data_IF_911522809316
#
_entry.id   IF_911522809316
#
_cell.length_a   1.000
_cell.length_b   1.000
_cell.length_c   1.000
_cell.angle_alpha   90.00
_cell.angle_beta   90.00
_cell.angle_gamma   90.00
#
_symmetry.space_group_name_H-M   'P 1'
#
loop_
_entity.id
_entity.type
_entity.pdbx_description
1 polymer ?
#
# COMPACT_ATOMS: atom_id res chain seq x y z
N UNK A 1 -30.22 17.27 0.19
CA UNK A 1 -29.36 16.76 -0.31
C UNK A 1 -28.25 16.58 0.93
N UNK A 2 -28.25 15.34 1.81
CA UNK A 2 -26.60 15.20 2.68
C UNK A 2 -25.80 15.83 2.51
N UNK A 3 -25.11 16.53 2.89
CA UNK A 3 -23.34 16.66 2.54
C UNK A 3 -22.84 16.23 3.24
N UNK A 4 -22.62 14.60 2.91
CA UNK A 4 -21.58 13.90 3.13
C UNK A 4 -19.73 14.17 2.54
N UNK A 5 -19.45 14.25 3.74
CA UNK A 5 -17.97 14.58 4.07
C UNK A 5 -17.30 13.48 3.44
N UNK A 6 -16.57 13.85 3.16
CA UNK A 6 -15.62 13.02 2.39
C UNK A 6 -14.58 12.22 3.11
N UNK A 7 -14.10 11.52 3.40
CA UNK A 7 -13.15 10.14 4.24
C UNK A 7 -12.17 9.96 3.75
N UNK A 8 -11.20 10.38 3.89
CA UNK A 8 -9.64 10.58 3.12
C UNK A 8 -8.55 9.73 3.85
N UNK A 9 -8.35 8.63 3.41
CA UNK A 9 -6.96 7.40 3.48
C UNK A 9 -5.51 8.12 3.28
N UNK A 10 -5.06 8.46 3.96
CA UNK A 10 -3.56 8.92 3.37
C UNK A 10 -3.07 7.77 3.56
N UNK A 11 -1.45 7.68 2.60
CA UNK A 11 -0.66 6.39 2.50
C UNK A 11 0.50 6.74 2.59
N UNK A 12 0.82 8.31 2.75
CA UNK A 12 2.57 9.00 2.53
C UNK A 12 3.31 8.23 3.57
N UNK A 13 2.94 7.30 4.48
CA UNK A 13 3.84 7.21 5.29
C UNK A 13 4.25 5.66 5.45
N UNK A 14 3.43 5.23 4.71
CA UNK A 14 3.73 3.44 4.35
C UNK A 14 3.96 3.48 2.71
N UNK A 15 2.76 3.75 2.14
CA UNK A 15 3.44 3.33 0.52
C UNK A 15 3.95 4.64 -0.56
N UNK A 16 3.78 5.88 0.16
CA UNK A 16 4.72 7.12 -0.25
C UNK A 16 6.17 6.56 -0.33
N UNK A 17 6.50 7.01 1.07
CA UNK A 17 7.28 6.34 1.25
C UNK A 17 8.69 4.82 0.83
N UNK A 18 7.75 3.71 0.78
CA UNK A 18 7.81 2.38 0.46
C UNK A 18 8.46 2.68 -1.24
N UNK A 19 7.97 3.39 -2.10
CA UNK A 19 7.83 3.99 -3.31
C UNK A 19 9.01 4.87 -3.61
N UNK A 20 9.19 6.10 -2.28
CA UNK A 20 9.49 7.20 -3.13
C UNK A 20 11.13 7.03 -2.64
N UNK A 21 11.35 6.24 -1.17
CA UNK A 21 12.63 6.29 -0.66
C UNK A 21 12.55 4.79 0.02
N UNK A 22 12.77 4.29 -0.69
CA UNK A 22 12.80 2.45 -0.53
C UNK A 22 12.50 2.19 1.03
N UNK A 23 11.79 2.53 1.69
CA UNK A 23 11.02 2.44 2.98
C UNK A 23 12.22 2.76 3.81
N UNK A 24 12.73 3.78 3.57
CA UNK A 24 14.25 4.35 4.38
C UNK A 24 14.16 5.49 5.00
N UNK A 25 12.88 6.46 5.15
CA UNK A 25 12.59 7.31 5.86
C UNK A 25 13.11 7.06 7.63
N UNK A 26 13.54 7.80 8.42
CA UNK A 26 13.82 7.23 9.34
C UNK A 26 12.70 7.53 10.48
N UNK A 27 12.74 7.67 11.81
CA UNK A 27 11.59 7.90 12.61
C UNK A 27 11.62 9.33 13.12
N UNK A 28 13.27 9.74 12.90
CA UNK A 28 13.28 11.15 12.97
C UNK A 28 13.08 11.55 12.37
N UNK A 29 12.71 11.85 11.00
CA UNK A 29 12.44 12.37 9.75
C UNK A 29 10.47 12.36 9.96
N UNK A 30 10.27 11.26 9.98
CA UNK A 30 8.42 10.88 10.50
C UNK A 30 8.40 12.20 12.06
N UNK A 31 8.99 11.85 12.79
CA UNK A 31 8.91 13.20 13.78
C UNK A 31 8.87 14.44 13.47
N UNK A 32 9.62 15.04 12.82
CA UNK A 32 9.49 16.35 12.01
C UNK A 32 8.09 16.70 11.19
N UNK A 33 7.39 15.21 10.47
CA UNK A 33 6.06 14.99 9.97
C UNK A 33 5.06 15.45 10.63
N UNK A 34 4.90 14.83 11.60
CA UNK A 34 3.97 14.61 12.40
C UNK A 34 2.93 15.65 12.64
N UNK A 35 3.73 17.07 13.30
CA UNK A 35 2.62 17.98 13.49
C UNK A 35 2.15 18.68 12.44
N UNK A 36 2.14 18.56 10.99
CA UNK A 36 1.37 18.38 10.20
C UNK A 36 0.39 17.92 9.54
N UNK A 37 0.52 16.19 10.10
CA UNK A 37 -0.29 15.49 9.79
C UNK A 37 -1.46 15.33 10.71
N UNK A 38 -1.55 16.26 12.28
CA UNK A 38 -2.17 16.48 13.16
C UNK A 38 -3.20 17.13 12.79
N UNK A 39 -3.45 18.19 11.96
CA UNK A 39 -4.15 18.78 11.69
C UNK A 39 -4.07 18.66 9.87
N UNK A 40 -4.08 17.90 9.26
CA UNK A 40 -4.63 17.20 8.13
C UNK A 40 -5.68 16.84 7.98
N UNK A 41 -6.67 16.36 8.99
CA UNK A 41 -8.06 16.13 9.13
C UNK A 41 -8.15 14.86 8.38
N UNK A 42 -6.91 14.10 8.18
CA UNK A 42 -7.41 12.37 7.76
C UNK A 42 -7.89 11.82 8.52
N UNK A 43 -9.33 10.99 7.98
CA UNK A 43 -9.88 9.99 8.57
C UNK A 43 -9.09 8.76 9.08
N UNK A 44 -8.03 8.32 8.12
CA UNK A 44 -7.14 6.88 8.45
C UNK A 44 -6.23 7.46 7.93
N UNK A 45 -4.49 6.77 8.39
CA UNK A 45 -3.13 7.07 8.21
C UNK A 45 -2.77 5.31 7.96
N UNK A 46 -2.43 5.30 6.73
CA UNK A 46 -1.65 4.09 6.80
C UNK A 46 -0.41 4.27 6.45
N UNK A 47 0.25 3.99 8.31
CA UNK A 47 1.53 4.11 8.47
C UNK A 47 2.69 3.31 8.60
N UNK A 48 2.36 2.07 8.38
CA UNK A 48 2.44 0.54 9.06
C UNK A 48 2.36 -0.93 8.00
N UNK A 49 3.39 -1.50 7.60
CA UNK A 49 2.78 -3.02 7.55
C UNK A 49 3.43 -2.74 6.17
N UNK A 50 3.24 -3.48 5.15
CA UNK A 50 3.88 -3.35 3.44
C UNK A 50 5.65 -3.94 4.14
N UNK A 51 6.08 -3.19 3.48
CA UNK A 51 7.81 -3.64 3.98
C UNK A 51 8.21 -2.50 4.65
N UNK A 52 7.44 -2.14 5.90
CA UNK A 52 8.52 -1.03 6.82
C UNK A 52 8.57 -1.86 7.87
N UNK A 53 7.89 -2.62 8.45
CA UNK A 53 9.13 -3.31 9.30
C UNK A 53 9.86 -3.92 9.31
N UNK A 54 10.14 -4.45 8.11
CA UNK A 54 11.48 -5.15 8.08
C UNK A 54 12.43 -4.31 7.34
N UNK A 55 12.21 -3.08 7.00
CA UNK A 55 13.04 -2.20 6.18
C UNK A 55 13.55 -1.46 7.38
N UNK A 56 12.79 -0.76 8.70
CA UNK A 56 12.86 -0.15 9.77
C UNK A 56 13.86 -0.85 10.16
N UNK A 57 13.87 -2.28 10.67
CA UNK A 57 14.77 -3.28 11.35
C UNK A 57 15.96 -3.31 10.52
N UNK A 58 16.25 -4.18 9.22
CA UNK A 58 17.15 -4.31 8.57
C UNK A 58 18.07 -3.08 8.10
N UNK A 59 17.58 -1.46 7.54
CA UNK A 59 18.12 -0.92 7.34
C UNK A 59 18.58 0.34 7.83
N UNK A 60 17.50 0.56 9.20
CA UNK A 60 17.63 1.76 9.86
C UNK A 60 18.24 1.92 11.44
N UNK A 61 18.24 0.71 11.96
CA UNK A 61 18.56 0.29 13.09
C UNK A 61 17.23 0.58 14.00
N UNK A 62 16.32 0.65 13.68
CA UNK A 62 14.72 1.41 14.15
C UNK A 62 13.55 0.34 15.00
N UNK A 63 13.22 0.38 15.83
CA UNK A 63 11.93 -0.79 16.13
C UNK A 63 10.54 -0.12 15.42
N UNK A 64 10.11 -0.93 14.69
CA UNK A 64 9.25 -0.69 14.10
C UNK A 64 7.74 -0.63 14.70
N UNK A 65 7.96 -1.45 16.49
CA UNK A 65 7.08 -0.94 17.28
C UNK A 65 7.12 0.53 17.77
N UNK A 66 8.13 0.57 18.12
CA UNK A 66 8.46 2.28 18.80
C UNK A 66 7.74 3.06 17.60
N UNK A 67 8.38 3.15 16.18
CA UNK A 67 7.65 3.68 15.38
C UNK A 67 6.19 4.04 15.19
N UNK A 68 5.20 2.79 15.25
CA UNK A 68 4.05 2.40 15.77
C UNK A 68 3.31 3.78 16.74
N UNK A 69 3.84 2.98 17.68
CA UNK A 69 3.58 3.80 18.83
C UNK A 69 3.50 5.17 18.93
N UNK A 70 4.69 5.98 18.76
CA UNK A 70 5.31 7.16 18.62
C UNK A 70 3.83 8.16 17.59
N UNK A 71 3.61 7.12 16.28
CA UNK A 71 2.58 7.76 15.44
C UNK A 71 1.44 7.86 16.65
N UNK A 72 0.91 6.79 17.14
CA UNK A 72 -0.35 6.35 17.68
C UNK A 72 -0.42 7.28 18.77
N UNK A 73 0.43 7.61 19.64
CA UNK A 73 0.37 8.43 20.66
C UNK A 73 0.06 9.88 19.89
N UNK A 74 0.69 10.70 18.94
CA UNK A 74 0.68 12.07 18.51
C UNK A 74 -0.77 11.90 18.08
N UNK A 75 -1.15 10.83 16.98
CA UNK A 75 -2.35 11.09 16.40
C UNK A 75 -3.74 10.12 17.19
N UNK A 76 -3.79 10.10 18.15
CA UNK A 76 -4.68 10.02 19.21
C UNK A 76 -5.93 10.60 19.31
N UNK A 77 -7.20 10.17 18.90
CA UNK A 77 -8.25 10.81 18.22
C UNK A 77 -8.41 12.18 17.31
N UNK A 78 -7.45 12.08 16.23
CA UNK A 78 -7.25 12.73 15.29
C UNK A 78 -7.43 11.54 13.62
N UNK A 79 -6.55 10.63 13.65
CA UNK A 79 -6.99 9.74 12.76
C UNK A 79 -7.25 8.26 13.12
N UNK A 80 -7.58 7.53 12.57
CA UNK A 80 -7.08 6.13 12.70
C UNK A 80 -6.03 5.66 12.11
N UNK A 81 -4.93 4.84 12.87
CA UNK A 81 -4.22 4.09 11.93
C UNK A 81 -4.35 2.82 11.23
N UNK A 82 -3.65 3.01 10.28
CA UNK A 82 -3.87 1.76 9.12
C UNK A 82 -2.29 1.09 9.36
N UNK A 83 -2.58 -0.66 8.60
CA UNK A 83 -1.12 -1.14 8.20
C UNK A 83 -2.03 -1.91 7.20
N UNK A 84 -0.97 -2.49 6.07
CA UNK A 84 -1.23 -3.30 4.95
C UNK A 84 -0.66 -4.93 5.49
N UNK A 85 -1.02 -5.62 5.55
CA UNK A 85 -1.13 -6.85 5.63
C UNK A 85 -1.60 -8.00 4.51
N UNK A 86 -0.41 -8.80 4.04
CA UNK A 86 -0.80 -9.94 2.67
C UNK A 86 -1.27 -11.38 3.86
N UNK A 87 -2.26 -11.06 4.09
CA UNK A 87 -3.35 -12.38 5.06
C UNK A 87 -2.33 -13.03 6.00
N UNK A 88 -1.94 -14.54 5.89
CA UNK A 88 -1.04 -15.26 6.34
C UNK A 88 0.74 -14.93 6.51
N UNK A 89 0.84 -14.05 5.15
CA UNK A 89 2.43 -13.94 5.08
C UNK A 89 2.50 -12.56 5.54
N UNK A 90 1.63 -11.75 6.54
CA UNK A 90 1.85 -10.69 6.97
C UNK A 90 2.52 -9.49 6.16
N UNK A 91 4.05 -9.70 6.70
CA UNK A 91 4.85 -8.57 5.68
C UNK A 91 5.84 -9.89 5.54
N UNK A 92 6.07 -10.47 5.35
CA UNK A 92 7.09 -12.00 5.04
C UNK A 92 6.68 -12.52 4.10
N UNK A 93 7.29 -13.35 3.34
CA UNK A 93 7.13 -14.23 2.29
C UNK A 93 6.78 -15.47 1.82
N UNK A 94 6.59 -15.99 3.16
CA UNK A 94 5.56 -17.18 3.31
C UNK A 94 4.62 -17.38 4.28
N UNK A 95 3.54 -18.07 4.33
CA UNK A 95 2.32 -18.10 5.50
C UNK A 95 3.27 -18.46 6.71
N UNK A 96 2.67 -17.70 7.83
CA UNK A 96 2.66 -17.90 9.29
C UNK A 96 2.16 -18.59 9.65
N UNK A 97 2.12 -19.39 10.55
CA UNK A 97 1.37 -20.54 11.65
C UNK A 97 0.41 -19.22 12.68
N UNK A 98 -0.44 -20.33 12.96
CA UNK A 98 -1.75 -19.38 13.78
C UNK A 98 -1.17 -18.64 14.64
N UNK A 99 -0.16 -19.24 15.66
CA UNK A 99 -0.44 -18.45 17.26
C UNK A 99 1.06 -17.34 16.53
N UNK A 100 1.63 -17.20 15.50
CA UNK A 100 2.35 -16.04 14.99
C UNK A 100 1.27 -15.01 14.72
N UNK A 101 0.18 -15.17 13.69
CA UNK A 101 -0.82 -14.22 13.24
C UNK A 101 -1.39 -13.57 14.53
N UNK A 102 -1.69 -14.58 15.52
CA UNK A 102 -2.66 -13.91 16.39
C UNK A 102 -1.69 -13.01 17.45
N UNK A 103 -0.16 -13.57 17.96
CA UNK A 103 0.41 -12.69 18.79
C UNK A 103 1.01 -11.44 17.64
N UNK A 104 1.01 -11.34 16.70
CA UNK A 104 1.52 -9.90 16.11
C UNK A 104 0.34 -9.23 15.51
N UNK A 105 -1.01 -9.60 15.37
CA UNK A 105 -1.97 -8.58 15.31
C UNK A 105 -2.15 -8.17 16.73
N UNK A 106 -2.38 -8.94 18.20
CA UNK A 106 -2.46 -8.76 19.02
C UNK A 106 -1.28 -7.44 19.50
N UNK A 107 -0.25 -7.71 19.72
CA UNK A 107 0.81 -6.67 19.36
C UNK A 107 0.47 -5.34 18.46
N UNK A 108 0.15 -5.55 17.63
CA UNK A 108 -0.18 -4.44 16.19
C UNK A 108 -1.39 -3.82 17.09
N UNK A 109 -2.07 -4.02 17.54
CA UNK A 109 -3.37 -3.17 18.24
C UNK A 109 -3.02 -2.73 19.36
N UNK A 110 -2.27 -3.11 20.48
CA UNK A 110 -2.13 -2.96 21.70
C UNK A 110 -0.82 -2.08 21.60
N UNK A 111 -0.11 -2.08 20.31
CA UNK A 111 0.85 -0.56 19.72
C UNK A 111 -0.28 0.48 18.96
N UNK A 112 -1.42 0.70 19.38
CA UNK A 112 -2.21 1.60 18.23
C UNK A 112 -3.01 1.56 17.20
N UNK A 113 -2.62 0.28 16.64
CA UNK A 113 -3.62 -0.25 15.24
C UNK A 113 -4.49 -0.42 15.65
N UNK A 114 -5.19 0.35 14.48
CA UNK A 114 -6.94 0.55 14.73
C UNK A 114 -7.39 -0.34 13.33
N UNK A 115 -6.87 -0.22 12.12
CA UNK A 115 -7.31 -0.91 10.94
C UNK A 115 -6.11 -1.30 10.29
N UNK A 116 -6.57 -2.48 10.13
CA UNK A 116 -5.61 -3.70 9.31
C UNK A 116 -6.02 -3.68 7.77
N UNK A 117 -5.41 -3.24 6.92
CA UNK A 117 -5.87 -3.74 5.49
C UNK A 117 -5.68 -4.41 5.03
N UNK A 118 -6.50 -5.71 4.72
CA UNK A 118 -5.91 -6.98 4.17
C UNK A 118 -5.90 -7.67 2.99
N UNK A 119 -5.05 -8.47 1.79
CA UNK A 119 -5.38 -8.48 1.14
C UNK A 119 -4.57 -9.34 0.77
N UNK A 120 -4.99 -10.35 -0.70
CA UNK A 120 -3.82 -11.45 -1.29
C UNK A 120 -3.92 -11.02 -2.56
N UNK A 121 -2.84 -10.97 -3.26
CA UNK A 121 -2.75 -10.57 -4.79
C UNK A 121 -3.32 -11.76 -6.14
N UNK A 122 -4.06 -12.58 -5.17
CA UNK A 122 -4.48 -13.38 -6.30
C UNK A 122 -5.64 -13.74 -5.83
N UNK A 123 -6.53 -13.20 -4.58
CA UNK A 123 -7.50 -13.49 -4.09
C UNK A 123 -7.88 -14.41 -3.33
N UNK A 124 -7.11 -14.96 -3.13
CA UNK A 124 -7.47 -16.39 -2.22
C UNK A 124 -8.20 -15.86 -0.84
N UNK A 125 -9.22 -16.64 -0.77
CA UNK A 125 -9.98 -15.91 0.58
C UNK A 125 -9.37 -16.48 1.64
N UNK A 126 -9.15 -17.38 1.52
CA UNK A 126 -8.13 -18.69 2.60
C UNK A 126 -6.93 -18.00 3.58
N UNK A 127 -6.19 -17.50 2.29
CA UNK A 127 -5.32 -17.09 3.11
C UNK A 127 -5.86 -15.44 3.84
N UNK A 128 -7.13 -14.97 3.41
CA UNK A 128 -7.10 -13.95 4.77
C UNK A 128 -8.28 -13.87 5.75
N UNK A 129 -9.05 -15.20 5.51
CA UNK A 129 -10.29 -15.13 6.50
C UNK A 129 -10.10 -15.21 7.68
N UNK A 130 -8.75 -15.67 8.31
CA UNK A 130 -7.88 -16.23 9.40
C UNK A 130 -7.53 -14.82 10.13
N UNK A 131 -6.95 -13.95 8.98
CA UNK A 131 -6.31 -12.84 9.73
C UNK A 131 -7.94 -11.92 10.03
N UNK A 132 -8.66 -11.71 9.08
CA UNK A 132 -9.96 -11.27 9.32
C UNK A 132 -10.36 -11.40 10.27
N UNK A 133 -10.55 -12.57 11.05
CA UNK A 133 -11.37 -13.37 12.11
C UNK A 133 -10.55 -12.35 12.96
N UNK A 134 -9.39 -12.94 12.94
CA UNK A 134 -8.38 -12.38 14.71
C UNK A 134 -8.73 -11.01 14.76
N UNK A 135 -8.26 -10.09 13.75
CA UNK A 135 -8.22 -8.29 13.79
C UNK A 135 -9.79 -8.17 14.36
N UNK A 136 -11.23 -8.90 13.94
CA UNK A 136 -12.02 -8.68 14.80
C UNK A 136 -12.65 -9.12 15.92
N UNK A 137 -11.65 -9.91 16.12
CA UNK A 137 -11.53 -10.85 17.77
C UNK A 137 -11.25 -9.83 18.81
N UNK A 138 -10.30 -9.17 17.92
CA UNK A 138 -8.70 -8.08 19.09
C UNK A 138 -9.42 -6.87 19.16
N UNK A 139 -10.82 -6.52 18.47
CA UNK A 139 -11.57 -5.25 18.87
C UNK A 139 -10.59 -4.05 17.62
N UNK A 140 -10.03 -4.92 16.77
CA UNK A 140 -9.86 -3.86 16.02
C UNK A 140 -10.56 -4.03 14.22
N UNK A 141 -10.34 -3.27 13.48
CA UNK A 141 -11.02 -3.28 12.20
C UNK A 141 -10.45 -4.00 11.05
N UNK A 142 -11.22 -5.15 10.44
CA UNK A 142 -10.13 -5.77 8.97
C UNK A 142 -11.01 -4.79 8.18
N UNK A 143 -9.84 -4.53 7.17
CA UNK A 143 -10.20 -3.86 5.92
C UNK A 143 -10.02 -4.58 4.75
N UNK A 144 -11.08 -5.35 4.63
CA UNK A 144 -10.50 -6.47 3.45
C UNK A 144 -10.33 -5.98 1.98
N UNK A 145 -9.27 -6.54 1.22
CA UNK A 145 -8.93 -5.55 -0.18
C UNK A 145 -9.42 -6.77 -1.15
N UNK A 146 -10.11 -6.56 -2.11
CA UNK A 146 -10.30 -7.35 -3.63
C UNK A 146 -9.25 -6.38 -4.46
N UNK A 147 -8.16 -7.53 -4.81
CA UNK A 147 -7.66 -7.08 -6.14
C UNK A 147 -8.14 -7.56 -7.47
N UNK A 148 -8.60 -6.27 -7.74
CA UNK A 148 -9.36 -6.11 -9.59
C UNK A 148 -8.04 -5.74 -10.65
N UNK A 149 -7.97 -6.67 -11.80
CA UNK A 149 -7.21 -6.34 -12.73
C UNK A 149 -8.05 -6.86 -14.14
N UNK A 150 -8.28 -5.69 -14.74
CA UNK A 150 -8.73 -6.38 -16.23
C UNK A 150 -7.72 -6.41 -17.60
N UNK A 151 -7.48 -7.21 -18.37
CA UNK A 151 -6.29 -7.29 -19.41
C UNK A 151 -7.00 -5.82 -20.14
N UNK A 152 -5.18 -5.47 -20.13
CA UNK A 152 -5.44 -4.41 -20.97
C UNK A 152 -5.75 -4.66 -22.55
N UNK A 153 -7.02 -3.85 -23.10
CA UNK A 153 -7.03 -3.82 -24.40
C UNK A 153 -5.91 -3.66 -24.86
N UNK A 154 -5.44 -4.93 -25.79
CA UNK A 154 -4.09 -4.52 -27.14
C UNK A 154 -5.27 -3.48 -27.72
N UNK A 155 -4.57 -2.24 -28.37
CA UNK A 155 -5.35 -1.62 -29.21
C UNK A 155 -3.45 -2.04 -30.10
N UNK A 156 -3.81 -2.29 -31.39
CA UNK A 156 -2.43 -2.30 -32.24
C UNK A 156 -2.54 -0.61 -32.69
N UNK A 157 -1.51 -0.24 -32.03
CA UNK A 157 -0.85 1.28 -32.87
C UNK A 157 -0.26 1.09 -33.87
N UNK A 158 -1.10 1.14 -35.48
CA UNK A 158 -0.92 1.05 -36.66
C UNK A 158 -0.26 2.36 -36.71
N UNK A 159 1.28 2.14 -37.03
CA UNK A 159 2.07 3.11 -37.45
C UNK A 159 2.04 3.36 -38.98
N UNK A 160 1.69 4.21 -39.84
CA UNK A 160 2.01 4.47 -41.17
C UNK A 160 3.20 5.30 -41.42
N UNK A 161 4.03 4.71 -41.76
CA UNK A 161 5.15 5.54 -42.25
C UNK A 161 5.39 5.62 -44.07
N UNK A 162 5.00 6.83 -44.23
CA UNK A 162 5.03 7.23 -45.86
C UNK A 162 6.60 7.06 -46.10
N UNK A 163 7.04 6.15 -46.81
CA UNK A 163 8.61 6.47 -47.47
C UNK A 163 8.72 6.79 -48.95
N UNK A 164 9.32 7.92 -48.62
CA UNK A 164 9.49 8.16 -50.25
C UNK A 164 10.74 7.98 -50.59
N UNK A 165 10.66 6.71 -51.89
CA UNK A 165 11.72 6.30 -52.62
C UNK A 165 12.17 7.25 -54.04
N UNK A 166 13.03 7.71 -54.30
CA UNK A 166 13.48 8.04 -55.42
C UNK A 166 13.70 7.24 -56.32
N UNK A 167 13.07 7.07 -56.87
CA UNK A 167 13.26 5.70 -58.49
C UNK A 167 14.33 6.74 -59.34
N UNK A 168 14.62 6.34 -60.50
CA UNK A 168 15.38 6.79 -61.70
C UNK A 168 14.06 7.24 -62.22
N UNK A 169 12.79 7.47 -62.80
CA UNK A 169 11.83 7.72 -63.08
C UNK A 169 10.76 8.70 -62.55
N UNK A 170 11.24 8.85 -61.48
CA UNK A 170 10.52 9.91 -60.74
C UNK A 170 9.93 9.75 -58.74
N UNK A 171 9.61 10.37 -58.60
CA UNK A 171 9.23 10.15 -56.94
C UNK A 171 8.14 9.09 -56.91
N UNK A 172 8.24 7.88 -56.17
CA UNK A 172 7.31 6.78 -56.13
C UNK A 172 7.18 6.92 -54.38
N UNK A 173 5.75 7.48 -53.93
CA UNK A 173 4.93 7.49 -52.54
C UNK A 173 4.80 5.70 -52.31
N UNK A 174 5.27 5.14 -51.61
CA UNK A 174 4.61 4.06 -51.17
C UNK A 174 4.38 3.85 -49.66
N UNK A 175 3.21 3.89 -49.47
CA UNK A 175 2.35 3.57 -48.13
C UNK A 175 3.12 2.11 -47.40
N UNK A 176 3.52 2.62 -46.63
CA UNK A 176 3.78 0.34 -45.77
C UNK A 176 2.65 0.89 -44.17
N UNK A 177 1.61 0.12 -43.81
CA UNK A 177 1.46 -0.11 -42.78
C UNK A 177 1.96 -0.92 -41.90
N UNK A 178 2.74 -0.41 -40.52
CA UNK A 178 3.78 -1.68 -39.94
C UNK A 178 2.89 -2.05 -38.70
N UNK A 179 2.50 -3.40 -38.30
CA UNK A 179 1.88 -3.30 -37.49
C UNK A 179 2.90 -3.71 -35.92
#
# INVERSE_FOLDING_TARGET
MANRKLKIRDLTLRDGQQSLFATRLSQAEIDKLLPYYENAGFYIMEVWGGAVPDSVMRYLDESPWTRLRTISETMKGKSLLSALSRGRNLFGYKPYPDFVLKGFYEEAIKNGLNVMRIFDALNDIDNVKESIKLINGLGGIADGAVCYTVDPKYVPTTHTETIEKKSFFGLIKKTETIE
#
